data_IF_001726858529
#
_entry.id   IF_001726858529
#
_cell.length_a   1.000
_cell.length_b   1.000
_cell.length_c   1.000
_cell.angle_alpha   90.00
_cell.angle_beta   90.00
_cell.angle_gamma   90.00
#
_symmetry.space_group_name_H-M   'P 1'
#
loop_
_entity.id
_entity.type
_entity.pdbx_description
1 polymer ?
#
# COMPACT_ATOMS: atom_id res chain seq x y z
N UNK A 1 30.32 -4.90 -5.00
CA UNK A 1 29.04 -4.54 -5.60
C UNK A 1 29.07 -2.81 -5.57
N UNK A 2 30.05 -2.34 -6.02
CA UNK A 2 30.42 -0.87 -6.50
C UNK A 2 29.96 -0.07 -8.03
N UNK A 3 30.13 -1.41 -8.83
CA UNK A 3 30.23 -0.74 -10.14
C UNK A 3 28.90 -0.29 -10.88
N UNK A 4 27.53 -0.24 -10.18
CA UNK A 4 26.14 0.03 -10.55
C UNK A 4 25.55 1.51 -9.97
N UNK A 5 26.43 2.26 -8.93
CA UNK A 5 25.58 3.10 -8.81
C UNK A 5 26.00 4.75 -9.95
N UNK A 6 27.62 4.46 -10.34
CA UNK A 6 28.10 5.45 -11.02
C UNK A 6 27.48 5.33 -12.74
N UNK A 7 26.95 4.03 -12.97
CA UNK A 7 26.50 3.75 -14.22
C UNK A 7 25.03 4.23 -14.06
N UNK A 8 24.40 3.86 -13.31
CA UNK A 8 22.99 4.86 -12.84
C UNK A 8 23.29 6.43 -13.01
N UNK A 9 23.81 7.16 -12.10
CA UNK A 9 23.74 8.27 -12.15
C UNK A 9 24.07 8.92 -13.50
N UNK A 10 25.13 8.35 -14.53
CA UNK A 10 25.77 8.42 -15.75
C UNK A 10 24.11 8.41 -16.65
N UNK A 11 22.90 7.70 -16.72
CA UNK A 11 22.14 7.46 -17.36
C UNK A 11 21.15 8.67 -16.88
N UNK A 12 21.47 9.03 -15.29
CA UNK A 12 20.35 10.14 -14.76
C UNK A 12 21.12 11.22 -15.36
N UNK A 13 21.87 11.29 -15.54
CA UNK A 13 22.34 12.55 -16.14
C UNK A 13 22.22 13.02 -17.32
N UNK A 14 22.43 11.79 -18.52
CA UNK A 14 22.54 12.19 -19.83
C UNK A 14 20.57 11.99 -20.17
N UNK A 15 19.83 11.60 -19.50
CA UNK A 15 18.26 11.58 -19.57
C UNK A 15 17.52 13.12 -19.13
N UNK A 16 18.26 13.63 -18.08
CA UNK A 16 17.56 14.64 -17.50
C UNK A 16 16.77 15.59 -17.89
N UNK A 17 17.30 15.72 -18.97
CA UNK A 17 16.04 16.95 -20.30
C UNK A 17 15.11 16.24 -20.53
N UNK A 18 14.77 14.95 -20.71
CA UNK A 18 13.74 14.38 -20.64
C UNK A 18 12.97 13.79 -20.16
N UNK A 19 12.22 14.40 -19.35
CA UNK A 19 11.54 13.93 -18.04
C UNK A 19 10.52 12.45 -17.94
N UNK A 20 10.14 12.68 -19.18
CA UNK A 20 9.40 11.39 -19.44
C UNK A 20 10.35 9.98 -20.01
N UNK A 21 11.41 10.24 -19.83
CA UNK A 21 12.44 9.02 -20.30
C UNK A 21 12.47 7.88 -19.18
N UNK A 22 11.76 6.78 -19.97
CA UNK A 22 12.06 5.45 -19.74
C UNK A 22 12.77 4.36 -20.63
N UNK A 23 14.07 3.76 -20.40
CA UNK A 23 14.85 2.92 -20.94
C UNK A 23 13.60 1.69 -21.49
N UNK A 24 13.78 2.07 -23.09
CA UNK A 24 12.51 0.97 -23.58
C UNK A 24 13.53 0.21 -24.97
N UNK A 25 15.11 0.18 -24.81
CA UNK A 25 16.05 -0.99 -25.39
C UNK A 25 15.68 -2.24 -25.32
N UNK A 26 16.60 -3.45 -26.15
CA UNK A 26 15.90 -4.62 -26.02
C UNK A 26 16.90 -5.07 -24.75
N UNK A 27 16.75 -6.36 -24.46
CA UNK A 27 17.26 -7.00 -23.08
C UNK A 27 18.67 -6.83 -23.21
N UNK A 28 19.41 -6.32 -22.73
CA UNK A 28 20.65 -6.04 -22.78
C UNK A 28 20.67 -5.77 -21.42
N UNK A 29 22.18 -5.51 -20.95
CA UNK A 29 23.05 -5.22 -19.49
C UNK A 29 22.82 -4.12 -19.21
N UNK A 30 22.70 -3.25 -20.14
CA UNK A 30 21.39 -1.69 -19.80
C UNK A 30 20.10 -1.82 -18.94
N UNK A 31 19.87 -2.84 -19.87
CA UNK A 31 18.26 -2.98 -19.34
C UNK A 31 17.78 -3.46 -18.02
N UNK A 32 19.30 -4.47 -17.47
CA UNK A 32 19.72 -5.05 -16.75
C UNK A 32 19.88 -4.17 -14.75
N UNK A 33 20.45 -2.97 -15.30
CA UNK A 33 21.24 -1.86 -14.76
C UNK A 33 19.83 -1.43 -14.15
N UNK A 34 18.60 -0.92 -15.70
CA UNK A 34 17.99 -0.11 -15.31
C UNK A 34 16.41 -0.64 -14.89
N UNK A 35 16.56 -1.57 -15.14
CA UNK A 35 15.00 -2.57 -14.79
C UNK A 35 13.74 -1.66 -14.77
N UNK A 36 13.89 -1.11 -15.87
CA UNK A 36 12.54 -0.01 -16.56
C UNK A 36 11.80 0.92 -15.53
N UNK A 37 13.37 1.33 -15.05
CA UNK A 37 13.11 2.36 -13.70
C UNK A 37 12.99 3.79 -14.95
N UNK A 38 12.29 4.66 -14.30
CA UNK A 38 12.12 6.07 -14.91
C UNK A 38 12.88 7.28 -13.89
N UNK A 39 13.23 8.46 -14.32
CA UNK A 39 14.12 9.03 -14.05
C UNK A 39 13.89 8.99 -12.25
N UNK A 40 13.04 8.91 -11.81
CA UNK A 40 12.53 8.97 -10.03
C UNK A 40 13.29 7.76 -9.70
N UNK A 41 13.26 6.55 -10.10
CA UNK A 41 13.51 5.09 -9.41
C UNK A 41 14.71 5.31 -9.55
N UNK A 42 15.54 5.72 -10.57
CA UNK A 42 17.20 6.05 -10.75
C UNK A 42 17.90 7.35 -9.12
N UNK A 43 17.06 8.22 -9.41
CA UNK A 43 17.71 9.31 -8.58
C UNK A 43 17.23 8.49 -6.82
N UNK A 44 16.22 7.57 -6.39
CA UNK A 44 16.07 7.47 -5.12
C UNK A 44 16.97 6.27 -5.30
N UNK A 45 17.50 5.62 -6.52
CA UNK A 45 18.40 4.05 -6.02
C UNK A 45 19.94 4.82 -5.93
N UNK A 46 20.34 6.11 -6.12
CA UNK A 46 21.52 6.82 -6.10
C UNK A 46 21.51 7.17 -4.41
N UNK A 47 19.96 7.33 -3.81
CA UNK A 47 19.74 8.16 -2.90
C UNK A 47 19.92 9.41 -2.32
N UNK A 48 19.57 9.99 -3.94
CA UNK A 48 20.05 11.37 -4.06
C UNK A 48 18.48 12.45 -3.95
N UNK A 49 18.34 12.86 -2.47
CA UNK A 49 16.89 13.48 -2.37
C UNK A 49 16.70 14.67 -3.51
N UNK A 50 17.87 15.67 -3.17
CA UNK A 50 18.03 17.37 -4.02
C UNK A 50 17.31 16.66 -5.61
N UNK A 51 18.39 15.58 -6.11
CA UNK A 51 18.06 15.01 -7.59
C UNK A 51 16.24 14.04 -7.49
N UNK A 52 16.03 14.15 -7.16
CA UNK A 52 14.35 13.14 -6.74
C UNK A 52 13.42 14.54 -7.03
N UNK A 53 14.00 15.89 -6.03
CA UNK A 53 12.93 16.87 -5.53
C UNK A 53 12.98 17.58 -6.98
N UNK A 54 14.38 17.68 -7.90
CA UNK A 54 14.43 18.39 -9.06
C UNK A 54 13.75 17.78 -9.95
N UNK A 55 13.56 16.21 -10.30
CA UNK A 55 12.79 15.90 -11.11
C UNK A 55 11.26 15.89 -11.35
N UNK A 56 10.83 15.52 -9.86
CA UNK A 56 9.66 15.58 -9.39
C UNK A 56 8.99 17.11 -10.01
N UNK A 57 9.64 18.17 -9.58
CA UNK A 57 8.94 19.22 -9.87
C UNK A 57 8.95 19.43 -11.47
N UNK A 58 10.16 19.47 -12.20
CA UNK A 58 9.97 19.25 -13.17
C UNK A 58 9.02 18.36 -14.12
N UNK A 59 8.82 16.88 -13.49
CA UNK A 59 7.22 16.11 -13.87
C UNK A 59 5.84 17.11 -13.82
N UNK A 60 5.92 17.47 -12.70
CA UNK A 60 4.44 18.49 -12.95
C UNK A 60 4.36 19.47 -13.42
N UNK A 61 5.55 20.21 -13.82
CA UNK A 61 5.40 21.32 -15.22
C UNK A 61 5.18 20.40 -16.24
N UNK A 62 5.74 19.29 -16.57
CA UNK A 62 5.48 18.88 -17.66
C UNK A 62 4.07 17.92 -17.70
N UNK A 63 3.37 17.49 -16.69
CA UNK A 63 2.36 16.31 -16.59
C UNK A 63 2.82 15.13 -16.71
N UNK A 64 4.17 14.88 -16.48
CA UNK A 64 4.63 13.40 -16.57
C UNK A 64 4.56 12.49 -15.43
N UNK A 65 3.83 11.36 -15.67
CA UNK A 65 3.54 10.95 -14.44
C UNK A 65 4.24 9.90 -14.35
N UNK A 66 5.99 10.25 -13.29
CA UNK A 66 6.39 9.65 -12.47
C UNK A 66 6.95 8.13 -11.39
N UNK A 67 5.46 8.25 -10.73
CA UNK A 67 5.61 7.68 -9.33
C UNK A 67 4.54 6.08 -10.16
N UNK A 68 4.43 5.64 -11.26
CA UNK A 68 4.83 4.13 -12.08
C UNK A 68 5.29 3.45 -11.54
N UNK A 69 5.20 2.48 -11.90
CA UNK A 69 5.68 0.88 -11.60
C UNK A 69 7.24 0.64 -12.28
N UNK A 70 8.01 0.03 -11.59
CA UNK A 70 9.55 -0.85 -12.29
C UNK A 70 8.60 -2.34 -12.35
N UNK A 71 9.62 -3.12 -12.93
CA UNK A 71 9.64 -4.33 -13.16
C UNK A 71 9.57 -4.80 -11.91
N UNK A 72 10.04 -4.61 -11.14
CA UNK A 72 9.74 -4.92 -9.72
C UNK A 72 8.40 -4.59 -8.85
N UNK A 73 7.33 -4.15 -9.39
CA UNK A 73 6.17 -3.48 -8.99
C UNK A 73 6.59 -2.43 -8.12
N UNK A 74 7.82 -1.99 -7.92
CA UNK A 74 8.46 -0.79 -7.09
C UNK A 74 7.44 0.54 -7.85
N UNK A 75 7.43 1.60 -7.12
CA UNK A 75 7.35 2.41 -7.48
C UNK A 75 8.34 3.51 -6.82
N UNK A 76 8.93 4.36 -7.12
CA UNK A 76 10.12 5.28 -6.58
C UNK A 76 10.08 5.72 -5.11
N UNK A 77 9.06 5.81 -4.55
CA UNK A 77 8.91 5.61 -3.16
C UNK A 77 9.62 4.64 -2.23
N UNK A 78 9.29 2.88 -3.03
CA UNK A 78 9.38 1.76 -2.51
C UNK A 78 11.20 2.08 -1.93
N UNK A 79 11.95 2.42 -3.35
CA UNK A 79 13.35 2.81 -3.83
C UNK A 79 13.48 3.47 -2.31
N UNK A 80 12.55 4.47 -2.23
CA UNK A 80 13.33 5.76 -1.05
C UNK A 80 13.20 5.43 0.19
N UNK A 81 12.09 4.31 0.17
CA UNK A 81 11.98 3.99 1.65
C UNK A 81 13.36 2.64 2.01
N UNK A 82 13.45 1.89 0.94
CA UNK A 82 14.80 1.16 1.09
C UNK A 82 16.64 1.75 1.00
N UNK A 83 16.22 2.98 0.51
CA UNK A 83 17.42 3.82 0.96
C UNK A 83 17.34 4.79 1.78
N UNK A 84 16.20 4.66 2.46
CA UNK A 84 16.31 5.40 3.96
C UNK A 84 15.93 6.78 3.58
N UNK A 85 15.59 7.73 2.31
CA UNK A 85 15.20 8.64 2.15
C UNK A 85 13.81 9.76 2.29
N UNK A 86 12.93 8.13 1.86
CA UNK A 86 11.42 8.47 2.17
C UNK A 86 11.21 9.75 2.66
N UNK A 87 11.34 9.83 3.84
CA UNK A 87 10.95 10.99 5.14
C UNK A 87 11.37 12.42 4.29
N UNK A 88 12.60 12.58 3.94
CA UNK A 88 13.05 13.46 3.56
C UNK A 88 12.40 14.42 2.19
N UNK A 89 12.66 13.19 1.29
CA UNK A 89 11.91 12.93 -0.25
C UNK A 89 10.12 13.55 0.50
N UNK A 90 9.41 12.87 1.24
CA UNK A 90 8.13 13.50 1.14
C UNK A 90 7.90 14.88 1.86
N UNK A 91 9.04 15.13 2.85
CA UNK A 91 8.89 16.39 3.34
C UNK A 91 9.35 17.69 2.13
N UNK A 92 10.44 17.50 1.11
CA UNK A 92 10.36 17.86 0.19
C UNK A 92 9.02 18.67 -0.97
N UNK A 93 8.35 17.70 -1.28
CA UNK A 93 7.58 17.25 -2.13
C UNK A 93 6.51 17.93 -1.30
N UNK A 94 6.33 18.08 -0.12
CA UNK A 94 4.82 18.64 0.47
C UNK A 94 5.02 20.32 0.66
N UNK A 95 6.42 20.45 0.61
CA UNK A 95 6.71 21.44 1.26
C UNK A 95 6.79 22.84 0.30
N UNK A 96 7.20 22.11 -1.45
CA UNK A 96 7.11 23.08 -2.81
C UNK A 96 5.59 22.45 -3.17
N UNK A 97 4.42 21.90 -2.83
CA UNK A 97 2.74 21.90 -3.44
C UNK A 97 2.39 22.70 -1.97
N UNK A 98 2.91 22.85 -1.11
CA UNK A 98 2.78 24.14 -0.22
C UNK A 98 2.79 25.34 -1.09
N UNK A 99 4.20 25.70 -1.14
CA UNK A 99 4.49 26.97 -1.56
C UNK A 99 3.82 27.30 -3.03
N UNK A 100 3.74 26.45 -3.76
CA UNK A 100 2.65 26.35 -4.99
C UNK A 100 1.61 27.01 -4.99
N UNK A 101 0.90 26.42 -3.84
CA UNK A 101 -0.66 26.68 -3.32
C UNK A 101 -1.13 28.52 -3.53
N UNK A 102 0.13 28.89 -2.61
CA UNK A 102 0.54 30.18 -2.53
C UNK A 102 0.80 31.28 -4.02
N UNK A 103 1.04 30.38 -4.44
CA UNK A 103 1.16 31.07 -6.36
C UNK A 103 0.25 31.53 -6.77
N UNK A 104 -0.52 32.94 -6.99
CA UNK A 104 -1.78 33.13 -8.09
C UNK A 104 -2.01 32.56 -9.58
N UNK A 105 -0.86 32.24 -9.96
CA UNK A 105 -0.93 31.43 -11.36
C UNK A 105 -1.17 30.31 -11.14
N UNK A 106 -1.04 29.29 -9.86
CA UNK A 106 -1.15 28.25 -9.79
C UNK A 106 -3.04 27.19 -9.87
N UNK A 107 -2.88 26.36 -10.71
CA UNK A 107 -4.22 26.03 -10.54
C UNK A 107 -4.28 24.85 -9.43
N UNK A 108 -4.95 25.45 -9.21
CA UNK A 108 -5.46 24.46 -7.73
C UNK A 108 -6.17 22.88 -7.56
N UNK A 109 -6.83 23.23 -8.69
CA UNK A 109 -7.39 21.80 -9.24
C UNK A 109 -6.20 20.76 -9.52
N UNK A 110 -4.89 21.27 -10.49
CA UNK A 110 -3.65 20.48 -10.83
C UNK A 110 -3.14 20.01 -9.71
N UNK A 111 -3.04 20.94 -8.64
CA UNK A 111 -2.19 21.44 -7.20
C UNK A 111 -3.08 20.10 -6.29
N UNK A 112 -4.59 19.82 -5.96
CA UNK A 112 -4.67 19.00 -5.39
C UNK A 112 -4.94 17.05 -5.94
N UNK A 113 -4.68 17.56 -7.30
CA UNK A 113 -4.78 16.25 -8.43
C UNK A 113 -2.92 15.71 -7.86
N UNK A 114 -2.17 16.44 -8.09
CA UNK A 114 -1.28 16.06 -7.77
C UNK A 114 -0.42 15.28 -6.28
N UNK A 115 -1.13 16.17 -5.31
CA UNK A 115 -1.50 15.54 -3.89
C UNK A 115 -1.79 14.36 -3.93
N UNK A 116 -3.17 14.59 -4.27
CA UNK A 116 -3.42 12.77 -4.33
C UNK A 116 -2.66 11.79 -4.73
N UNK A 117 -2.36 12.20 -5.73
CA UNK A 117 -1.71 11.16 -6.67
C UNK A 117 -0.44 11.00 -6.11
N UNK A 118 0.52 11.66 -5.27
CA UNK A 118 1.51 11.32 -4.11
C UNK A 118 1.17 10.64 -3.06
N UNK A 119 0.02 10.90 -2.42
CA UNK A 119 -0.49 10.42 -1.05
C UNK A 119 -0.81 8.56 -1.38
N UNK A 120 -2.11 8.32 -2.81
CA UNK A 120 -1.99 7.14 -3.30
C UNK A 120 -0.74 6.19 -3.87
N UNK A 121 0.60 6.57 -4.25
CA UNK A 121 1.51 5.96 -4.55
C UNK A 121 2.33 5.74 -2.80
N UNK A 122 1.88 7.12 -2.09
CA UNK A 122 2.46 6.40 -0.67
C UNK A 122 1.82 4.88 0.13
N UNK A 123 0.92 5.31 -0.16
CA UNK A 123 -0.21 4.38 0.67
C UNK A 123 -1.33 4.10 0.45
N UNK A 124 -1.62 3.94 -0.79
CA UNK A 124 -2.79 2.84 -1.72
C UNK A 124 -2.52 1.75 -1.17
N UNK A 125 -3.51 0.63 -1.54
CA UNK A 125 -3.48 -0.31 -1.12
C UNK A 125 -3.50 -1.51 -2.63
N UNK A 126 -3.24 -0.29 -3.80
CA UNK A 126 -2.86 -0.26 -5.37
C UNK A 126 -1.85 -0.15 -5.30
N UNK A 127 -0.86 0.54 -4.28
CA UNK A 127 0.39 0.56 -4.35
C UNK A 127 1.45 -0.09 -3.71
N UNK A 128 1.35 -1.56 -4.23
CA UNK A 128 1.84 -2.71 -3.21
C UNK A 128 3.34 -2.96 -4.32
N UNK A 129 4.49 -3.19 -3.69
CA UNK A 129 5.37 -4.11 -4.86
C UNK A 129 5.09 -6.06 -4.44
N UNK A 130 6.06 -6.14 -4.94
CA UNK A 130 6.40 -8.24 -5.08
C UNK A 130 6.02 -8.76 -4.02
N UNK A 131 6.31 -8.24 -2.70
CA UNK A 131 5.90 -8.40 -0.97
C UNK A 131 4.81 -8.21 -0.80
N UNK A 132 3.76 -7.53 -1.33
CA UNK A 132 2.06 -7.13 -0.87
C UNK A 132 2.70 -5.75 -0.06
N UNK A 133 3.84 -4.84 0.09
CA UNK A 133 3.94 -3.85 1.35
C UNK A 133 3.91 -2.63 0.16
N UNK A 134 3.58 -1.94 0.91
CA UNK A 134 3.68 0.09 0.82
C UNK A 134 4.57 0.40 0.33
N UNK A 135 5.04 1.65 0.66
CA UNK A 135 6.74 2.14 0.86
C UNK A 135 6.79 2.34 2.15
N UNK A 136 5.22 2.82 2.75
CA UNK A 136 5.20 2.93 4.45
C UNK A 136 5.36 1.70 5.68
N UNK A 137 5.23 0.64 4.56
CA UNK A 137 5.71 -0.33 5.50
C UNK A 137 6.94 -1.07 5.26
N UNK A 138 8.46 -0.30 4.66
CA UNK A 138 9.31 -0.29 4.92
C UNK A 138 10.10 0.64 5.19
N UNK A 139 9.02 1.47 6.17
CA UNK A 139 10.01 2.30 7.11
C UNK A 139 9.73 2.06 8.27
N UNK A 140 10.33 2.13 9.66
CA UNK A 140 9.75 2.42 11.06
C UNK A 140 8.31 2.81 11.46
N UNK A 141 8.15 2.84 12.38
CA UNK A 141 6.54 2.59 12.81
C UNK A 141 6.56 4.29 13.22
N UNK A 142 7.80 4.82 13.57
CA UNK A 142 8.16 6.22 13.81
C UNK A 142 8.00 6.90 12.65
N UNK A 143 8.79 6.52 11.93
CA UNK A 143 9.17 7.41 10.72
C UNK A 143 7.53 7.45 9.76
N UNK A 144 6.81 6.39 9.58
CA UNK A 144 5.26 6.02 9.16
C UNK A 144 4.50 7.15 9.33
N UNK A 145 4.68 7.27 11.08
CA UNK A 145 3.80 8.43 11.46
C UNK A 145 4.05 9.98 10.77
N UNK A 146 5.65 10.28 10.94
CA UNK A 146 5.84 11.53 10.69
C UNK A 146 5.43 11.78 9.34
N UNK A 147 5.39 10.80 7.70
CA UNK A 147 5.13 10.83 6.38
C UNK A 147 3.74 11.14 6.33
N UNK A 148 2.89 9.86 7.02
CA UNK A 148 1.58 10.49 7.23
C UNK A 148 1.12 11.89 7.53
N UNK A 149 1.57 12.51 8.10
CA UNK A 149 1.07 13.71 9.20
C UNK A 149 1.30 14.53 8.06
N UNK A 150 2.96 14.52 7.64
CA UNK A 150 3.25 15.57 6.38
C UNK A 150 2.35 15.52 5.08
N UNK A 151 2.08 14.76 4.82
CA UNK A 151 1.37 14.15 3.52
C UNK A 151 -0.33 14.03 4.07
N UNK A 152 -0.61 14.87 5.10
CA UNK A 152 -1.78 14.49 5.58
C UNK A 152 -2.86 13.70 5.20
N UNK A 153 -2.27 12.24 5.35
CA UNK A 153 -2.91 10.99 5.12
C UNK A 153 -3.43 10.56 6.84
N UNK A 154 -4.99 10.76 6.50
CA UNK A 154 -5.62 10.00 7.72
C UNK A 154 -5.65 8.61 7.73
N UNK A 155 -5.12 8.51 9.06
CA UNK A 155 -5.20 6.93 9.54
C UNK A 155 -6.23 6.37 9.25
N UNK A 156 -6.92 5.94 8.33
CA UNK A 156 -8.30 5.55 8.30
C UNK A 156 -8.69 4.47 9.49
N UNK A 157 -9.46 4.64 10.65
CA UNK A 157 -9.71 4.00 11.51
C UNK A 157 -10.78 2.68 11.27
N UNK A 158 -11.12 2.98 9.75
CA UNK A 158 -11.81 1.71 9.48
C UNK A 158 -10.66 0.33 8.85
N UNK A 159 -9.30 0.97 8.64
CA UNK A 159 -8.23 -0.34 8.34
C UNK A 159 -7.47 -0.84 10.15
N UNK A 160 -8.41 -0.56 10.63
CA UNK A 160 -7.67 -1.60 11.64
C UNK A 160 -8.38 -2.47 11.32
N UNK A 161 -7.80 -3.96 11.23
CA UNK A 161 -8.52 -5.12 11.26
C UNK A 161 -9.11 -5.14 12.19
N UNK A 162 -8.91 -5.18 14.07
CA UNK A 162 -9.44 -5.31 15.36
C UNK A 162 -10.50 -4.76 15.07
N UNK A 163 -10.65 -3.53 14.50
CA UNK A 163 -12.03 -3.17 14.25
C UNK A 163 -13.27 -3.20 13.89
N UNK A 164 -12.75 -3.60 12.63
CA UNK A 164 -13.48 -4.18 11.51
C UNK A 164 -14.03 -5.78 12.18
N UNK A 165 -13.35 -6.13 12.88
CA UNK A 165 -13.25 -7.31 13.83
C UNK A 165 -14.63 -7.06 14.76
N UNK A 166 -13.90 -6.11 15.53
CA UNK A 166 -15.21 -5.72 16.06
C UNK A 166 -16.52 -4.84 16.22
N UNK A 167 -16.84 -4.20 15.19
CA UNK A 167 -18.38 -3.97 14.05
C UNK A 167 -18.69 -5.26 13.85
N UNK A 168 -17.86 -5.96 12.87
CA UNK A 168 -18.37 -7.46 12.61
C UNK A 168 -18.94 -8.46 13.94
N UNK A 169 -18.60 -8.55 15.02
CA UNK A 169 -19.00 -8.98 16.26
C UNK A 169 -20.20 -8.47 17.03
N UNK A 170 -20.25 -6.96 17.12
CA UNK A 170 -21.53 -6.21 17.53
C UNK A 170 -22.54 -6.27 16.26
N UNK A 171 -22.20 -6.10 15.05
CA UNK A 171 -23.37 -6.29 14.08
C UNK A 171 -24.27 -7.53 14.51
N UNK A 172 -23.13 -8.91 14.42
CA UNK A 172 -23.61 -10.20 14.98
C UNK A 172 -24.58 -10.70 16.14
N UNK A 173 -23.95 -9.78 16.97
CA UNK A 173 -25.04 -9.58 18.49
C UNK A 173 -26.45 -9.40 18.18
N UNK A 174 -26.39 -7.80 17.85
CA UNK A 174 -27.78 -7.29 17.45
C UNK A 174 -28.41 -7.98 16.20
N UNK A 175 -27.49 -8.57 15.39
CA UNK A 175 -28.35 -9.53 14.59
C UNK A 175 -29.18 -10.82 15.66
N UNK A 176 -28.54 -11.28 16.17
CA UNK A 176 -28.81 -12.38 17.33
C UNK A 176 -30.26 -11.59 17.86
N UNK A 177 -29.72 -11.02 18.67
CA UNK A 177 -31.03 -9.86 19.87
C UNK A 177 -32.03 -9.74 18.85
N UNK A 178 -32.16 -9.32 17.77
CA UNK A 178 -32.85 -9.41 16.67
C UNK A 178 -33.80 -10.93 16.62
N UNK A 179 -33.17 -11.40 15.81
CA UNK A 179 -34.01 -12.78 16.13
C UNK A 179 -34.30 -13.45 17.12
N UNK A 180 -33.71 -13.36 18.38
CA UNK A 180 -34.61 -13.85 19.71
C UNK A 180 -35.51 -12.97 20.04
N UNK A 181 -35.80 -11.22 19.83
CA UNK A 181 -36.79 -10.82 19.93
C UNK A 181 -38.27 -11.42 19.15
N UNK A 182 -37.45 -11.11 17.79
CA UNK A 182 -38.60 -11.65 17.11
C UNK A 182 -39.10 -13.02 16.72
N UNK A 183 -38.62 -14.22 18.02
CA UNK A 183 -38.75 -15.40 17.85
C UNK A 183 -39.72 -15.13 19.13
N UNK A 184 -39.47 -14.39 19.74
CA UNK A 184 -40.26 -14.06 21.31
C UNK A 184 -41.76 -13.34 21.14
N UNK A 185 -41.54 -12.83 19.99
CA UNK A 185 -42.66 -12.31 19.68
C UNK A 185 -43.80 -13.16 18.91
N UNK A 186 -42.96 -14.25 18.10
CA UNK A 186 -44.23 -15.11 17.50
C UNK A 186 -44.13 -16.08 18.04
N UNK A 187 -43.46 -16.56 19.34
CA UNK A 187 -43.89 -17.43 20.21
C UNK A 187 -45.11 -16.99 21.18
N UNK A 188 -45.41 -15.74 20.87
CA UNK A 188 -46.12 -14.90 21.58
C UNK A 188 -47.61 -14.94 21.06
N UNK A 189 -47.55 -15.39 19.67
CA UNK A 189 -48.52 -15.63 19.01
C UNK A 189 -48.91 -16.68 18.42
N UNK A 190 -48.02 -17.52 18.34
CA UNK A 190 -48.14 -19.19 17.94
C UNK A 190 -47.20 -20.11 18.27
N UNK A 191 -47.12 -20.83 19.31
CA UNK A 191 -45.88 -21.96 19.58
C UNK A 191 -45.87 -23.06 18.41
N UNK A 192 -46.24 -23.18 17.95
CA UNK A 192 -45.86 -24.39 16.90
C UNK A 192 -45.43 -23.39 15.75
N UNK A 193 -45.79 -22.11 15.47
CA UNK A 193 -45.05 -21.32 14.12
C UNK A 193 -43.72 -21.29 14.67
N UNK A 194 -43.47 -20.96 15.89
CA UNK A 194 -41.98 -20.26 16.51
C UNK A 194 -40.90 -21.46 16.22
N UNK A 195 -41.55 -22.88 16.51
CA UNK A 195 -40.70 -23.92 16.67
C UNK A 195 -40.41 -24.35 15.69
N UNK A 196 -41.50 -24.29 14.06
CA UNK A 196 -40.92 -24.31 13.28
C UNK A 196 -40.27 -23.60 12.70
N UNK A 197 -40.02 -22.17 12.57
CA UNK A 197 -39.04 -21.43 12.18
C UNK A 197 -37.92 -22.03 12.79
N UNK A 198 -37.55 -21.94 14.96
CA UNK A 198 -36.25 -22.57 14.84
C UNK A 198 -35.88 -23.64 14.20
N UNK A 199 -36.50 -24.53 13.73
CA UNK A 199 -36.04 -25.73 12.96
C UNK A 199 -35.74 -25.50 11.50
N UNK A 200 -36.07 -24.05 10.69
CA UNK A 200 -35.42 -23.70 9.76
C UNK A 200 -34.49 -22.88 10.06
N UNK A 201 -33.91 -21.93 11.14
CA UNK A 201 -32.77 -21.41 11.28
C UNK A 201 -31.86 -22.52 11.19
N UNK A 202 -32.09 -23.40 12.52
CA UNK A 202 -30.87 -24.25 12.68
C UNK A 202 -30.64 -25.28 11.58
N UNK A 203 -31.55 -25.77 10.57
CA UNK A 203 -31.31 -26.53 9.43
C UNK A 203 -30.86 -25.96 8.06
N UNK A 204 -30.94 -24.91 8.05
CA UNK A 204 -30.66 -23.71 6.74
C UNK A 204 -30.08 -22.97 7.13
N UNK A 205 -29.82 -21.80 8.13
CA UNK A 205 -29.24 -20.68 8.29
C UNK A 205 -27.81 -20.98 9.02
N UNK A 206 -28.00 -22.14 9.71
CA UNK A 206 -26.62 -21.91 10.84
C UNK A 206 -25.35 -23.12 9.56
N UNK A 207 -26.02 -23.62 9.02
CA UNK A 207 -24.89 -24.36 8.20
C UNK A 207 -24.24 -23.29 6.83
N UNK A 208 -25.03 -22.49 6.41
CA UNK A 208 -24.33 -21.40 5.16
C UNK A 208 -23.83 -20.48 5.95
N UNK A 209 -23.89 -20.01 7.19
CA UNK A 209 -23.49 -19.07 8.09
C UNK A 209 -22.25 -19.73 8.41
N UNK A 210 -21.84 -20.76 9.21
CA UNK A 210 -20.76 -21.59 9.76
C UNK A 210 -19.74 -21.78 7.90
N UNK A 211 -20.45 -22.57 7.40
CA UNK A 211 -19.64 -22.40 5.27
C UNK A 211 -18.83 -20.96 5.56
N UNK A 212 -19.49 -19.91 5.33
CA UNK A 212 -19.12 -18.97 4.59
C UNK A 212 -18.09 -18.03 5.56
N UNK A 213 -18.35 -18.38 7.27
CA UNK A 213 -17.29 -17.56 8.21
C UNK A 213 -15.86 -18.32 8.08
N UNK A 214 -16.33 -19.51 8.47
CA UNK A 214 -15.33 -20.54 7.71
C UNK A 214 -14.46 -20.27 6.57
N UNK A 215 -14.74 -20.55 5.50
CA UNK A 215 -13.99 -20.05 3.80
C UNK A 215 -13.14 -18.69 4.07
N UNK A 216 -13.76 -17.40 5.22
CA UNK A 216 -13.68 -16.01 4.99
C UNK A 216 -12.43 -16.17 6.18
N UNK A 217 -12.56 -16.54 6.93
CA UNK A 217 -11.62 -17.36 7.98
C UNK A 217 -9.94 -17.52 7.56
N UNK A 218 -10.33 -18.82 6.82
CA UNK A 218 -9.58 -19.86 6.05
C UNK A 218 -8.55 -18.78 5.30
N UNK A 219 -9.16 -18.17 4.38
CA UNK A 219 -8.88 -16.97 3.73
C UNK A 219 -7.70 -15.89 4.14
N UNK A 220 -8.05 -15.58 5.67
CA UNK A 220 -7.59 -14.80 6.48
C UNK A 220 -6.11 -15.16 6.90
N UNK A 221 -6.52 -16.45 7.40
CA UNK A 221 -5.02 -17.07 7.66
C UNK A 221 -4.35 -17.93 6.37
N UNK A 222 -4.30 -18.14 5.35
CA UNK A 222 -3.73 -17.86 4.09
C UNK A 222 -2.93 -16.95 3.62
N UNK A 223 -3.47 -15.44 3.87
CA UNK A 223 -3.03 -13.74 4.19
C UNK A 223 -1.92 -13.83 5.18
N UNK A 224 -1.98 -14.54 6.52
CA UNK A 224 -1.26 -14.09 7.67
C UNK A 224 -0.32 -15.54 8.17
N UNK A 225 -0.23 -16.50 7.25
CA UNK A 225 1.46 -17.23 7.27
C UNK A 225 1.69 -17.01 6.29
N UNK A 226 3.01 -16.24 5.99
CA UNK A 226 3.93 -16.18 5.59
C UNK A 226 4.69 -18.09 5.76
N UNK A 227 4.84 -19.17 5.25
CA UNK A 227 5.28 -20.07 5.11
C UNK A 227 6.59 -19.79 5.88
N UNK A 228 7.15 -19.48 7.10
CA UNK A 228 8.36 -19.99 7.34
C UNK A 228 8.67 -21.49 6.93
N UNK A 229 9.68 -21.30 6.25
CA UNK A 229 10.49 -22.43 5.76
C UNK A 229 11.73 -22.16 6.60
N UNK A 230 11.76 -22.64 7.59
CA UNK A 230 12.99 -22.88 8.12
C UNK A 230 13.84 -23.78 7.38
N UNK A 231 15.07 -23.60 7.69
CA UNK A 231 16.09 -24.13 6.56
C UNK A 231 16.77 -25.21 6.38
N UNK A 232 16.95 -25.51 5.44
CA UNK A 232 17.61 -27.49 5.46
C UNK A 232 19.07 -26.98 5.43
N UNK A 233 19.94 -25.51 5.15
CA UNK A 233 21.15 -25.20 5.04
C UNK A 233 21.48 -24.95 6.73
N UNK A 234 21.23 -24.81 7.94
CA UNK A 234 21.73 -24.01 9.34
C UNK A 234 22.20 -25.11 10.47
N UNK A 235 21.63 -26.80 9.74
CA UNK A 235 22.12 -27.69 10.45
C UNK A 235 23.66 -28.46 10.31
N UNK A 236 24.33 -27.71 9.58
CA UNK A 236 25.71 -27.56 9.27
C UNK A 236 26.99 -27.26 10.43
N UNK A 237 26.19 -26.62 10.80
CA UNK A 237 27.54 -25.75 11.52
C UNK A 237 27.22 -25.52 12.87
N UNK A 238 26.53 -26.67 13.51
CA UNK A 238 26.83 -27.22 14.97
C UNK A 238 27.46 -27.99 15.72
N UNK A 239 27.81 -28.44 14.56
CA UNK A 239 28.68 -30.02 14.73
C UNK A 239 29.82 -30.06 13.63
N UNK A 240 30.38 -28.71 13.78
CA UNK A 240 31.76 -29.15 13.10
C UNK A 240 33.12 -28.46 13.91
#
# INVERSE_FOLDING_TARGET
>A
MIRSTDEIEKFLSANEANVSWRYTGPFDKTRQIVQADNLLHLAARIGNVEKFLSIFKKSIESDARLLEYNNDQENPFHISAKMGMLPDVVKGIFKHLESEKTNPNSDSKKLENVKNYVKEALCNRCALDKSKKTPLDWVSKTVKKEIKEIAGIKDSFICNQKFRLCLYIVGAIACIAALCLSLYLLFSVSQSLALASMAGIISGGAAYLSGKVFSEIHDLHDVSTPVETFNNTDLARVTA
#
